data_IF_992680867367
#
_entry.id   IF_992680867367
#
_cell.length_a   1.000
_cell.length_b   1.000
_cell.length_c   1.000
_cell.angle_alpha   90.00
_cell.angle_beta   90.00
_cell.angle_gamma   90.00
#
_symmetry.space_group_name_H-M   'P 1'
#
loop_
_entity.id
_entity.type
_entity.pdbx_description
1 polymer ?
#
# COMPACT_ATOMS: atom_id res chain seq x y z
N UNK A 1 8.76 -1.03 -22.49
CA UNK A 1 7.37 -1.52 -23.08
C UNK A 1 7.30 -3.13 -23.16
N UNK A 2 6.19 -3.57 -22.91
CA UNK A 2 5.73 -4.72 -22.93
C UNK A 2 4.77 -5.15 -23.74
N UNK A 3 4.97 -6.06 -24.87
CA UNK A 3 3.64 -6.17 -25.87
C UNK A 3 3.26 -7.71 -25.59
N UNK A 4 2.17 -7.65 -26.01
CA UNK A 4 1.39 -8.69 -25.29
C UNK A 4 0.86 -9.50 -26.43
N UNK A 5 0.88 -10.30 -26.41
CA UNK A 5 -0.01 -11.15 -27.85
C UNK A 5 -0.66 -12.40 -27.09
N UNK A 6 -2.41 -11.64 -27.18
CA UNK A 6 -3.36 -12.89 -26.81
C UNK A 6 -4.21 -12.97 -27.76
N UNK A 7 -4.06 -14.17 -28.03
CA UNK A 7 -4.76 -14.74 -29.10
C UNK A 7 -4.30 -14.24 -30.75
N UNK A 8 -5.33 -13.19 -31.32
CA UNK A 8 -5.24 -12.42 -32.70
C UNK A 8 -5.06 -11.21 -32.14
N UNK A 9 -5.03 -10.83 -30.59
CA UNK A 9 -5.11 -8.96 -30.09
C UNK A 9 -3.60 -8.83 -29.88
N UNK A 10 -2.86 -8.00 -29.77
CA UNK A 10 -1.95 -6.87 -28.96
C UNK A 10 -2.15 -6.38 -28.33
N UNK A 11 -1.72 -5.77 -27.24
CA UNK A 11 -1.61 -5.01 -26.28
C UNK A 11 0.01 -4.32 -25.69
N UNK A 12 -0.37 -3.17 -25.50
CA UNK A 12 1.77 -2.70 -25.15
C UNK A 12 1.00 -2.04 -23.70
N UNK A 13 2.08 -2.48 -22.28
CA UNK A 13 1.93 -2.03 -21.41
C UNK A 13 3.02 -1.76 -20.93
N UNK A 14 3.29 -1.40 -20.10
CA UNK A 14 4.25 -0.85 -18.87
C UNK A 14 5.20 -2.58 -18.71
N UNK A 15 6.51 -2.05 -18.61
CA UNK A 15 7.45 -3.70 -19.07
C UNK A 15 7.77 -3.82 -17.34
N UNK A 16 7.51 -2.93 -16.32
CA UNK A 16 7.85 -3.44 -15.11
C UNK A 16 6.56 -3.31 -13.84
N UNK A 17 6.81 -4.58 -13.07
CA UNK A 17 5.69 -4.06 -11.92
C UNK A 17 5.97 -2.72 -10.99
N UNK A 18 5.38 -2.08 -10.81
CA UNK A 18 4.94 -0.73 -9.65
C UNK A 18 5.22 -1.23 -8.58
N UNK A 19 4.92 -2.35 -7.85
CA UNK A 19 5.35 -2.40 -6.95
C UNK A 19 7.23 -2.65 -6.48
N UNK A 20 7.90 -3.88 -6.97
CA UNK A 20 9.60 -3.57 -6.81
C UNK A 20 10.14 -3.50 -8.06
N UNK A 21 9.29 -3.14 -8.91
CA UNK A 21 10.06 -3.24 -10.64
C UNK A 21 10.58 -4.43 -11.29
N UNK A 22 9.80 -5.56 -10.33
CA UNK A 22 9.80 -7.30 -11.33
C UNK A 22 9.56 -7.16 -12.96
N UNK A 23 10.44 -7.60 -13.75
CA UNK A 23 10.35 -7.55 -14.99
C UNK A 23 9.03 -8.26 -15.60
N UNK A 24 7.87 -7.65 -16.17
CA UNK A 24 7.08 -8.42 -16.25
C UNK A 24 6.99 -9.51 -17.74
N UNK A 25 7.70 -9.01 -18.53
CA UNK A 25 7.84 -10.23 -19.38
C UNK A 25 8.57 -11.58 -18.76
N UNK A 26 8.45 -11.52 -17.24
CA UNK A 26 9.05 -13.12 -16.84
C UNK A 26 7.45 -13.50 -16.07
N UNK A 27 6.85 -12.39 -16.57
CA UNK A 27 5.30 -12.87 -15.67
C UNK A 27 4.56 -13.93 -16.17
N UNK A 28 3.31 -14.39 -15.65
CA UNK A 28 2.43 -15.59 -16.24
C UNK A 28 1.23 -14.91 -16.80
N UNK A 29 0.88 -14.96 -18.26
CA UNK A 29 -0.16 -14.81 -18.85
C UNK A 29 -0.95 -15.23 -18.55
N UNK A 30 -2.52 -15.40 -18.12
CA UNK A 30 -3.83 -16.55 -18.15
C UNK A 30 -5.04 -15.03 -18.73
N UNK A 31 -5.60 -15.84 -19.95
CA UNK A 31 -6.72 -14.90 -20.43
C UNK A 31 -6.40 -13.64 -20.32
N UNK A 32 -6.96 -12.77 -19.75
CA UNK A 32 -6.66 -11.20 -19.43
C UNK A 32 -5.71 -10.91 -18.76
N UNK A 33 -5.16 -11.68 -17.70
CA UNK A 33 -4.45 -11.20 -16.21
C UNK A 33 -3.15 -11.41 -16.62
N UNK A 34 -2.25 -10.73 -16.38
CA UNK A 34 -0.75 -10.63 -16.43
C UNK A 34 -0.28 -11.04 -14.75
N UNK A 35 0.37 -12.12 -14.15
CA UNK A 35 0.90 -11.87 -12.59
C UNK A 35 2.20 -11.63 -12.75
N UNK A 36 2.74 -10.77 -11.56
CA UNK A 36 3.61 -10.14 -11.61
C UNK A 36 4.93 -11.92 -11.16
N UNK A 37 5.67 -11.84 -11.29
CA UNK A 37 6.78 -13.20 -11.41
C UNK A 37 7.02 -13.52 -10.17
N UNK A 38 7.23 -11.82 -9.10
CA UNK A 38 7.45 -11.97 -7.83
C UNK A 38 7.25 -12.41 -6.56
N UNK A 39 5.77 -11.32 -6.70
CA UNK A 39 4.87 -11.00 -5.28
C UNK A 39 3.57 -10.84 -6.12
N UNK A 40 3.24 -11.67 -7.05
CA UNK A 40 1.52 -12.27 -7.66
C UNK A 40 0.90 -10.92 -7.95
N UNK A 41 1.53 -10.21 -8.04
CA UNK A 41 0.47 -8.77 -8.21
C UNK A 41 0.10 -9.03 -9.67
N UNK A 42 -1.31 -8.89 -9.98
CA UNK A 42 -1.56 -8.86 -11.33
C UNK A 42 -2.46 -7.63 -12.26
N UNK A 43 -2.26 -7.79 -13.42
CA UNK A 43 -2.70 -6.67 -13.88
C UNK A 43 -3.47 -7.10 -15.11
N UNK A 44 -4.56 -6.19 -15.46
CA UNK A 44 -5.33 -6.80 -16.60
C UNK A 44 -4.86 -6.20 -17.82
N UNK A 45 -4.34 -6.53 -18.81
CA UNK A 45 -3.41 -6.94 -20.43
C UNK A 45 -4.21 -5.42 -21.36
N UNK A 46 -5.95 -5.86 -21.11
CA UNK A 46 -6.53 -4.63 -22.11
C UNK A 46 -6.48 -3.11 -21.50
N UNK A 47 -6.74 -2.75 -19.78
CA UNK A 47 -6.65 -1.36 -19.35
C UNK A 47 -5.40 -1.47 -18.61
N UNK A 48 -4.55 -2.06 -18.22
CA UNK A 48 -3.39 -2.08 -17.79
C UNK A 48 -3.62 -1.91 -16.42
N UNK A 49 -4.79 -2.40 -15.57
CA UNK A 49 -5.41 -2.16 -13.73
C UNK A 49 -4.64 -3.40 -13.53
N UNK A 50 -4.24 -2.79 -12.13
CA UNK A 50 -4.25 -3.52 -11.05
C UNK A 50 -5.30 -3.63 -10.40
N UNK A 51 -5.93 -5.74 -10.74
CA UNK A 51 -6.49 -6.47 -10.28
C UNK A 51 -6.20 -7.27 -8.97
N UNK A 52 -4.99 -7.89 -8.78
CA UNK A 52 -4.63 -8.21 -7.30
C UNK A 52 -3.17 -7.66 -6.93
N UNK A 53 -3.79 -7.04 -5.68
CA UNK A 53 -2.33 -6.58 -4.37
C UNK A 53 -1.09 -7.94 -4.56
N UNK A 54 0.28 -7.28 -4.19
CA UNK A 54 0.53 -6.11 -3.48
C UNK A 54 1.02 -4.82 -4.32
N UNK A 55 0.84 -4.80 -5.75
CA UNK A 55 0.93 -3.14 -5.74
C UNK A 55 0.03 -2.50 -5.97
N UNK A 56 0.62 -1.58 -5.45
CA UNK A 56 -0.69 -0.12 -5.40
C UNK A 56 -1.53 0.11 -6.46
N UNK A 57 -0.44 0.99 -7.97
CA UNK A 57 -0.63 1.33 -8.77
C UNK A 57 -0.74 0.25 -10.04
N UNK A 58 -1.39 0.85 -10.91
CA UNK A 58 -1.03 0.51 -12.66
C UNK A 58 -0.61 0.38 -13.19
N UNK A 59 -0.50 -0.50 -14.58
CA UNK A 59 0.88 -0.47 -14.91
C UNK A 59 0.53 0.65 -16.41
N UNK A 60 1.06 1.61 -17.30
CA UNK A 60 0.81 2.16 -18.33
C UNK A 60 0.68 1.94 -19.25
N UNK A 61 -0.77 2.29 -20.21
CA UNK A 61 -1.18 1.59 -21.67
C UNK A 61 -0.45 2.10 -22.74
N UNK A 62 -0.24 1.73 -23.54
CA UNK A 62 0.13 2.19 -25.36
C UNK A 62 -0.60 1.96 -25.69
N UNK A 63 -1.11 2.70 -27.10
CA UNK A 63 -1.85 2.62 -28.63
C UNK A 63 -1.02 1.56 -29.33
N UNK A 64 -2.03 0.73 -29.70
CA UNK A 64 -1.17 -0.37 -30.55
C UNK A 64 -1.90 -0.36 -31.95
N UNK A 65 -1.03 -0.60 -33.07
CA UNK A 65 -2.03 -0.70 -34.13
C UNK A 65 -1.20 -1.94 -34.85
N UNK A 66 -2.37 -2.77 -35.86
CA UNK A 66 -1.89 -3.44 -36.72
C UNK A 66 -1.49 -3.20 -38.04
N UNK A 67 -0.83 -2.93 -38.62
CA UNK A 67 -0.68 -2.71 -39.74
C UNK A 67 0.11 -3.61 -41.35
N UNK A 68 -0.51 -4.55 -42.26
CA UNK A 68 0.31 -5.34 -43.05
C UNK A 68 1.31 -6.29 -41.68
N UNK A 69 0.34 -6.84 -41.05
CA UNK A 69 1.50 -7.95 -40.37
C UNK A 69 2.77 -7.10 -39.25
N UNK A 70 2.43 -6.11 -39.11
CA UNK A 70 3.58 -5.64 -38.22
C UNK A 70 2.63 -4.73 -37.18
N UNK A 71 3.44 -4.95 -35.40
CA UNK A 71 2.58 -3.69 -34.73
C UNK A 71 3.24 -2.71 -34.30
N UNK A 72 2.67 -1.83 -34.62
CA UNK A 72 2.67 -0.39 -34.07
C UNK A 72 3.01 -0.29 -32.58
N UNK A 73 3.79 0.69 -31.72
CA UNK A 73 3.47 1.08 -30.32
C UNK A 73 3.64 2.25 -30.20
N UNK A 74 2.60 3.55 -30.33
CA UNK A 74 2.55 4.55 -29.70
C UNK A 74 2.40 4.98 -28.61
N UNK A 75 3.59 5.50 -27.77
CA UNK A 75 3.81 6.08 -26.60
C UNK A 75 4.33 7.87 -26.42
N UNK A 76 3.84 8.20 -25.34
CA UNK A 76 4.02 9.53 -25.26
C UNK A 76 5.46 9.49 -24.06
N UNK A 77 6.69 10.34 -24.52
CA UNK A 77 7.90 10.08 -23.72
C UNK A 77 8.32 9.99 -22.59
N UNK A 78 7.49 10.87 -21.90
CA UNK A 78 6.86 10.72 -20.40
C UNK A 78 6.72 9.95 -19.65
N UNK A 79 5.67 9.03 -20.45
CA UNK A 79 4.94 7.80 -20.07
C UNK A 79 6.17 6.64 -19.72
N UNK A 80 6.68 6.46 -20.84
CA UNK A 80 7.86 5.40 -20.77
C UNK A 80 8.72 5.58 -19.82
N UNK A 81 9.09 6.32 -19.04
CA UNK A 81 9.91 6.70 -17.78
C UNK A 81 9.13 6.69 -16.99
N UNK A 82 7.59 6.65 -16.13
CA UNK A 82 6.87 6.31 -15.23
C UNK A 82 6.53 4.56 -15.23
N UNK A 83 6.79 3.92 -14.50
CA UNK A 83 6.22 2.48 -14.62
C UNK A 83 5.04 2.22 -13.86
N UNK A 84 4.81 3.18 -13.33
CA UNK A 84 3.43 3.04 -12.10
C UNK A 84 2.45 4.56 -12.71
N UNK A 85 0.92 4.10 -12.80
CA UNK A 85 0.04 4.55 -13.19
C UNK A 85 -0.86 5.19 -11.26
N UNK A 86 -1.59 5.44 -11.22
CA UNK A 86 -2.23 5.40 -10.31
C UNK A 86 -3.92 5.60 -10.52
N UNK A 87 -4.65 4.37 -10.66
CA UNK A 87 -5.89 3.91 -11.31
C UNK A 87 -6.79 5.03 -11.93
N UNK A 88 -6.86 5.74 -11.16
CA UNK A 88 -7.79 7.27 -11.87
C UNK A 88 -7.14 7.54 -12.83
N UNK A 89 -5.87 7.49 -13.30
CA UNK A 89 -5.41 8.33 -14.47
C UNK A 89 -5.39 7.10 -15.70
N UNK A 90 -5.97 6.32 -15.44
CA UNK A 90 -5.57 5.46 -16.94
C UNK A 90 -7.00 5.26 -17.29
N UNK A 91 -8.45 5.66 -16.85
CA UNK A 91 -9.88 5.45 -17.79
C UNK A 91 -10.23 6.90 -18.12
N UNK A 92 -10.05 7.41 -17.51
CA UNK A 92 -10.62 9.21 -17.48
C UNK A 92 -10.29 10.00 -18.72
N UNK A 93 -9.36 9.84 -19.09
CA UNK A 93 -8.42 11.03 -20.10
C UNK A 93 -8.14 12.37 -19.06
N UNK A 94 -9.18 12.63 -17.63
CA UNK A 94 -9.49 13.79 -17.06
C UNK A 94 -9.09 13.15 -15.40
N UNK A 95 -7.85 13.66 -15.34
CA UNK A 95 -7.21 13.02 -13.59
C UNK A 95 -8.24 13.80 -12.68
N UNK A 96 -9.50 13.79 -12.56
CA UNK A 96 -10.23 14.45 -11.53
C UNK A 96 -10.45 13.42 -10.25
N UNK A 97 -9.58 13.64 -9.49
CA UNK A 97 -9.99 12.62 -8.12
C UNK A 97 -10.71 13.57 -7.53
N UNK A 98 -11.85 12.86 -6.85
CA UNK A 98 -12.88 13.55 -6.33
C UNK A 98 -11.82 14.19 -4.86
N UNK A 99 -12.35 15.61 -4.44
CA UNK A 99 -11.55 15.89 -3.57
C UNK A 99 -12.33 16.53 -2.32
N UNK A 100 -11.73 16.66 -1.26
CA UNK A 100 -13.43 17.06 -0.01
C UNK A 100 -13.95 18.39 -0.77
N UNK A 101 -14.74 18.19 -0.53
CA UNK A 101 -15.97 18.97 -0.67
C UNK A 101 -16.61 19.14 0.92
N UNK A 102 -16.67 20.78 1.05
CA UNK A 102 -16.60 21.27 2.61
C UNK A 102 -18.16 21.35 2.89
N UNK A 103 -19.17 21.35 1.64
CA UNK A 103 -20.14 20.94 2.15
C UNK A 103 -21.30 19.69 2.28
N UNK A 104 -20.11 18.94 2.11
CA UNK A 104 -20.44 17.06 1.99
C UNK A 104 -19.88 16.94 3.87
N UNK A 105 -20.71 17.00 5.05
CA UNK A 105 -20.37 16.50 6.47
C UNK A 105 -19.98 15.35 6.83
N UNK A 106 -19.80 14.43 5.79
CA UNK A 106 -19.99 12.97 6.04
C UNK A 106 -18.31 13.15 6.53
N UNK A 107 -18.03 12.01 7.72
CA UNK A 107 -16.38 11.58 7.72
C UNK A 107 -16.53 10.32 7.96
N UNK A 108 -15.51 9.47 7.06
CA UNK A 108 -15.00 8.06 6.90
C UNK A 108 -14.01 8.02 7.73
N UNK A 109 -14.23 7.50 9.16
CA UNK A 109 -12.90 7.64 9.99
C UNK A 109 -11.93 5.93 9.79
N UNK A 110 -10.71 5.88 9.38
CA UNK A 110 -10.29 4.87 9.25
C UNK A 110 -8.83 4.04 10.68
N UNK A 111 -9.35 2.83 11.22
CA UNK A 111 -8.77 3.02 12.56
C UNK A 111 -7.66 2.04 11.82
N UNK A 112 -6.34 2.96 12.16
CA UNK A 112 -5.16 1.72 11.65
C UNK A 112 -4.16 2.91 10.28
N UNK A 113 -2.96 2.55 10.64
CA UNK A 113 -2.17 2.70 9.93
C UNK A 113 -1.73 1.58 8.82
N UNK A 114 -2.44 0.83 8.52
CA UNK A 114 -1.82 -0.50 7.66
C UNK A 114 -2.25 0.04 5.93
N UNK A 115 -1.94 -0.83 5.24
CA UNK A 115 -2.25 -1.29 3.96
C UNK A 115 -3.95 -1.15 3.42
N UNK A 116 -4.70 -1.79 4.71
CA UNK A 116 -5.93 -2.08 4.25
C UNK A 116 -6.60 -0.27 4.21
N UNK A 117 -6.34 0.51 5.45
CA UNK A 117 -6.42 1.76 5.49
C UNK A 117 -6.26 2.56 4.26
N UNK A 118 -4.76 2.27 4.11
CA UNK A 118 -4.98 3.32 2.60
C UNK A 118 -5.41 3.26 1.32
N UNK A 119 -5.63 1.83 1.03
CA UNK A 119 -6.15 1.45 0.28
C UNK A 119 -7.71 1.83 0.15
N UNK A 120 -8.49 1.31 0.91
CA UNK A 120 -9.76 1.86 1.76
C UNK A 120 -9.76 3.66 1.46
N UNK A 121 -8.77 4.54 1.90
CA UNK A 121 -8.69 6.06 1.61
C UNK A 121 -8.80 5.87 0.05
N UNK A 122 -7.46 5.45 -0.34
CA UNK A 122 -7.48 5.75 -1.80
C UNK A 122 -8.63 5.24 -2.87
N UNK A 123 -9.38 4.19 -2.30
CA UNK A 123 -10.60 4.09 -3.43
C UNK A 123 -11.80 5.03 -2.97
N UNK A 124 -11.70 5.67 -1.74
CA UNK A 124 -12.98 6.21 -1.21
C UNK A 124 -12.78 7.51 -2.28
N UNK A 125 -11.41 8.15 -2.95
CA UNK A 125 -12.01 8.98 -4.00
C UNK A 125 -11.54 8.82 -4.60
N UNK A 126 -11.29 7.78 -5.17
CA UNK A 126 -11.01 6.89 -6.79
C UNK A 126 -12.81 6.68 -6.87
N UNK A 127 -13.50 6.16 -6.00
CA UNK A 127 -15.05 6.27 -6.20
C UNK A 127 -15.96 7.59 -5.69
N UNK A 128 -15.44 8.41 -5.66
CA UNK A 128 -15.92 10.00 -6.26
C UNK A 128 -16.24 10.23 -4.32
N UNK A 129 -16.15 9.98 -3.26
CA UNK A 129 -16.18 10.07 -2.35
C UNK A 129 -15.47 11.68 -1.92
N UNK A 130 -16.50 12.83 -2.03
CA UNK A 130 -16.18 13.99 -1.26
C UNK A 130 -16.35 14.40 0.36
N UNK A 131 -16.24 13.49 0.97
CA UNK A 131 -16.40 13.69 2.53
C UNK A 131 -15.06 13.55 3.27
N UNK A 132 -14.75 14.02 4.53
CA UNK A 132 -13.37 14.05 5.31
C UNK A 132 -13.29 12.25 5.45
N UNK A 133 -11.94 12.14 4.95
CA UNK A 133 -11.44 10.83 5.44
C UNK A 133 -10.36 11.25 6.61
N UNK A 134 -10.76 10.40 7.28
CA UNK A 134 -9.48 10.54 8.32
C UNK A 134 -9.59 9.16 8.58
N UNK A 135 -7.38 9.06 8.53
CA UNK A 135 -6.81 7.49 9.01
C UNK A 135 -6.23 8.00 10.52
N UNK A 136 -6.90 7.04 11.30
CA UNK A 136 -6.12 7.19 12.52
C UNK A 136 -5.02 6.04 13.23
N UNK A 137 -4.25 6.48 13.50
CA UNK A 137 -3.47 5.47 14.14
C UNK A 137 -1.88 5.88 15.25
N UNK A 138 -2.07 4.67 15.94
CA UNK A 138 -0.95 5.03 16.90
C UNK A 138 0.55 5.09 16.67
N UNK A 139 1.15 4.83 15.53
CA UNK A 139 2.33 4.57 14.77
C UNK A 139 2.70 6.13 14.56
N UNK A 140 3.83 5.95 14.61
CA UNK A 140 4.83 7.62 13.98
C UNK A 140 4.82 8.31 12.91
N UNK A 141 4.19 6.61 11.92
CA UNK A 141 4.75 6.94 10.57
C UNK A 141 3.02 7.16 9.99
N UNK A 142 2.83 7.75 8.69
CA UNK A 142 2.03 7.06 7.57
C UNK A 142 1.87 5.54 6.81
N UNK A 143 1.19 5.14 6.38
CA UNK A 143 1.47 4.11 6.00
C UNK A 143 2.55 3.37 5.60
N UNK A 144 3.19 2.10 5.75
CA UNK A 144 4.16 1.97 5.03
C UNK A 144 4.45 0.19 4.71
N UNK A 145 5.31 -0.34 4.13
CA UNK A 145 5.62 -1.68 4.42
C UNK A 145 6.40 -2.65 4.97
N UNK A 146 5.24 -3.26 5.59
CA UNK A 146 5.81 -3.60 6.88
C UNK A 146 6.93 -5.26 6.14
N UNK A 147 6.42 -5.44 5.23
CA UNK A 147 7.02 -6.70 4.88
C UNK A 147 8.59 -6.42 4.43
N UNK A 148 9.03 -5.19 4.67
CA UNK A 148 10.24 -4.63 4.11
C UNK A 148 11.05 -5.27 5.49
N UNK A 149 10.40 -4.56 6.51
CA UNK A 149 11.02 -5.29 8.16
C UNK A 149 11.89 -6.25 8.38
N UNK A 150 11.37 -7.43 7.91
CA UNK A 150 12.58 -8.31 7.92
C UNK A 150 13.12 -8.73 6.86
N UNK A 151 13.28 -7.59 6.02
CA UNK A 151 13.80 -8.11 4.60
C UNK A 151 15.62 -7.29 4.97
N UNK A 152 15.04 -6.03 4.80
CA UNK A 152 15.96 -5.32 5.19
C UNK A 152 15.82 -4.28 6.70
N UNK A 153 17.08 -4.50 7.17
CA UNK A 153 16.95 -3.52 8.73
C UNK A 153 18.05 -2.64 8.57
N UNK A 154 17.84 -1.83 9.55
CA UNK A 154 18.22 -0.49 9.32
C UNK A 154 17.89 0.35 8.49
N UNK A 155 16.44 0.18 7.97
CA UNK A 155 15.94 1.28 7.55
C UNK A 155 15.06 2.81 7.81
N UNK A 156 15.13 3.69 7.34
CA UNK A 156 14.09 4.79 7.57
C UNK A 156 12.93 4.61 7.09
N UNK A 157 12.34 4.93 8.12
CA UNK A 157 10.51 4.48 7.40
C UNK A 157 10.13 5.42 6.18
N UNK A 158 11.00 6.57 5.84
CA UNK A 158 10.50 7.21 4.70
C UNK A 158 10.85 6.61 3.45
N UNK A 159 12.16 5.46 3.59
CA UNK A 159 12.14 4.80 2.71
C UNK A 159 11.11 3.44 2.01
N UNK A 160 10.39 3.15 3.14
CA UNK A 160 9.31 2.12 2.77
C UNK A 160 8.12 2.49 2.93
N UNK A 161 7.62 4.19 2.92
CA UNK A 161 6.30 4.56 3.03
C UNK A 161 5.79 3.87 1.62
N UNK A 162 4.39 3.40 1.54
CA UNK A 162 4.08 3.07 1.05
C UNK A 162 3.39 4.06 -0.19
N UNK A 163 2.87 5.29 0.24
CA UNK A 163 2.64 6.42 -0.09
C UNK A 163 3.52 7.97 0.54
N UNK A 164 4.38 8.97 0.46
CA UNK A 164 4.49 9.89 0.33
C UNK A 164 3.77 10.77 1.32
N UNK A 165 3.92 11.54 2.12
CA UNK A 165 2.62 12.68 2.68
C UNK A 165 1.80 13.56 1.99
N UNK A 166 2.54 14.03 1.01
CA UNK A 166 2.18 14.55 -0.24
C UNK A 166 1.31 14.20 -0.94
N UNK A 167 1.29 12.83 -1.28
CA UNK A 167 0.40 12.03 -2.10
C UNK A 167 -0.83 11.97 -1.47
N UNK A 168 -0.67 11.66 0.01
CA UNK A 168 -2.00 11.93 1.14
C UNK A 168 -2.63 12.99 0.76
N UNK A 169 -1.94 14.47 1.25
CA UNK A 169 -2.71 15.53 1.42
C UNK A 169 -2.75 16.52 0.20
N UNK A 170 -2.48 15.97 -0.62
CA UNK A 170 -3.24 16.18 -2.21
C UNK A 170 -4.29 15.65 -2.73
N UNK A 171 -4.80 14.31 -1.89
CA UNK A 171 -6.37 13.85 -1.93
C UNK A 171 -6.93 14.19 -0.44
N UNK A 172 -6.54 15.00 -0.04
CA UNK A 172 -7.41 15.49 1.13
C UNK A 172 -7.68 14.31 1.65
N UNK A 173 -6.56 13.16 2.07
CA UNK A 173 -6.47 12.53 2.61
C UNK A 173 -5.78 12.68 4.73
N UNK A 174 -6.82 12.81 5.06
CA UNK A 174 -5.94 12.73 6.51
C UNK A 174 -5.24 12.03 7.65
N UNK A 175 -4.05 11.93 7.85
CA UNK A 175 -3.17 11.05 8.93
C UNK A 175 -2.99 11.56 10.04
N UNK A 176 -3.85 10.92 11.27
CA UNK A 176 -3.41 11.81 12.76
C UNK A 176 -2.43 9.94 12.89
N UNK A 177 -1.34 10.66 13.08
CA UNK A 177 -0.18 9.37 13.59
C UNK A 177 0.02 9.73 15.51
N UNK A 178 0.68 9.00 16.03
CA UNK A 178 0.34 8.61 17.71
C UNK A 178 -1.03 9.00 17.99
N UNK A 179 -2.06 8.66 17.46
CA UNK A 179 -3.43 8.47 17.46
C UNK A 179 -3.94 7.21 17.89
N UNK A 180 -4.12 6.73 18.82
CA UNK A 180 -4.31 5.74 19.47
C UNK A 180 -5.99 5.73 19.78
N UNK A 181 -6.25 5.10 19.28
CA UNK A 181 -8.12 4.70 19.68
C UNK A 181 -8.08 3.57 20.61
N UNK A 182 -9.21 4.05 21.45
CA UNK A 182 -9.11 3.16 23.03
C UNK A 182 -10.43 2.43 23.17
N UNK A 183 -11.59 3.50 22.79
CA UNK A 183 -12.72 2.96 22.27
C UNK A 183 -13.60 3.61 21.52
N UNK A 184 -14.57 2.73 21.19
CA UNK A 184 -15.76 2.94 19.89
C UNK A 184 -17.12 3.11 20.64
N UNK A 185 -18.05 3.97 20.65
CA UNK A 185 -19.19 4.00 21.14
C UNK A 185 -20.06 4.28 19.66
N UNK A 186 -20.86 2.65 19.18
CA UNK A 186 -21.25 2.24 17.70
C UNK A 186 -22.70 3.37 17.92
N UNK A 187 -23.59 3.45 18.99
CA UNK A 187 -24.86 4.29 19.19
C UNK A 187 -24.65 5.64 18.95
N UNK A 188 -23.29 6.57 19.15
CA UNK A 188 -23.41 7.65 19.85
C UNK A 188 -22.49 7.80 18.39
N UNK A 189 -21.84 6.64 17.60
CA UNK A 189 -20.87 7.07 16.33
C UNK A 189 -19.38 8.01 16.18
N UNK A 190 -18.93 7.38 17.46
CA UNK A 190 -17.91 8.34 18.14
C UNK A 190 -16.75 7.32 18.76
N UNK A 191 -15.54 7.68 18.51
CA UNK A 191 -14.14 7.13 18.90
C UNK A 191 -13.52 8.12 19.72
N UNK A 192 -13.28 7.22 20.88
CA UNK A 192 -12.40 8.09 21.74
C UNK A 192 -11.07 7.93 21.80
N UNK A 193 -9.93 8.62 21.71
CA UNK A 193 -8.73 8.56 21.87
C UNK A 193 -7.57 8.16 23.55
N UNK A 194 -6.56 7.66 23.11
CA UNK A 194 -5.64 7.91 24.42
C UNK A 194 -5.63 9.40 25.31
N UNK A 195 -5.44 10.34 24.09
CA UNK A 195 -5.13 11.95 24.96
C UNK A 195 -6.61 12.07 24.91
N UNK A 196 -7.35 11.55 25.69
CA UNK A 196 -8.77 12.19 25.91
C UNK A 196 -9.65 12.90 25.00
N UNK A 197 -9.47 13.10 23.61
CA UNK A 197 -10.37 13.31 22.82
C UNK A 197 -10.89 12.25 21.92
N UNK A 198 -11.94 12.99 21.13
CA UNK A 198 -12.72 11.80 20.62
C UNK A 198 -13.53 12.59 18.83
N UNK A 199 -13.86 11.88 18.48
CA UNK A 199 -13.61 12.27 17.29
C UNK A 199 -15.41 11.19 16.31
N UNK A 200 -16.11 12.21 15.75
CA UNK A 200 -17.54 11.42 15.31
C UNK A 200 -17.30 10.46 14.11
N UNK A 201 -18.08 9.61 13.61
CA UNK A 201 -17.91 9.52 11.99
C UNK A 201 -19.36 9.49 11.14
N UNK A 202 -19.52 9.34 10.24
CA UNK A 202 -20.74 9.03 9.52
C UNK A 202 -20.32 7.34 9.11
N UNK A 203 -18.93 6.81 8.74
CA UNK A 203 -18.48 5.22 8.75
C UNK A 203 -17.15 4.92 9.38
N UNK A 204 -17.55 3.98 9.78
CA UNK A 204 -16.02 3.68 10.53
C UNK A 204 -15.78 2.63 9.73
N UNK A 205 -14.27 2.52 9.21
CA UNK A 205 -13.14 0.56 9.09
C UNK A 205 -12.55 0.64 10.64
N UNK A 206 -12.46 -0.63 10.81
CA UNK A 206 -11.46 -0.86 11.56
C UNK A 206 -10.38 -1.71 11.11
N UNK A 207 -9.21 -1.46 10.91
CA UNK A 207 -8.44 -1.61 10.42
C UNK A 207 -6.83 -1.79 10.73
N UNK A 208 -6.96 -1.98 12.49
CA UNK A 208 -6.13 -2.32 13.23
C UNK A 208 -5.04 -3.36 12.97
N UNK A 209 -4.94 -4.15 12.34
CA UNK A 209 -4.02 -5.20 11.94
C UNK A 209 -4.30 -6.04 13.14
N UNK A 210 -2.87 -6.85 13.38
CA UNK A 210 -2.38 -7.61 14.48
C UNK A 210 -1.03 -7.35 15.03
N UNK A 211 -1.06 -7.52 16.63
CA UNK A 211 -0.43 -7.06 17.47
C UNK A 211 0.53 -9.02 17.76
N UNK A 212 2.12 -8.32 17.75
CA UNK A 212 2.45 -9.56 18.47
C UNK A 212 2.65 -10.66 19.60
N UNK A 213 2.43 -11.74 19.65
CA UNK A 213 2.17 -12.35 21.11
C UNK A 213 3.41 -12.28 21.90
N UNK A 214 3.30 -11.77 23.13
CA UNK A 214 4.87 -11.40 23.79
C UNK A 214 4.64 -12.75 25.05
N UNK A 215 5.88 -13.20 24.87
CA UNK A 215 6.38 -14.30 25.83
C UNK A 215 5.83 -14.26 27.00
N UNK A 216 5.42 -15.32 27.56
CA UNK A 216 4.65 -15.34 29.03
C UNK A 216 5.40 -15.86 30.08
N UNK A 217 6.76 -15.73 30.21
CA UNK A 217 8.22 -16.73 30.51
C UNK A 217 8.82 -15.67 31.50
N UNK A 218 9.50 -15.99 32.47
CA UNK A 218 10.64 -14.95 33.80
C UNK A 218 11.61 -14.52 32.51
N UNK A 219 11.55 -13.41 32.82
CA UNK A 219 12.49 -12.43 31.81
C UNK A 219 12.27 -12.22 30.43
N UNK A 220 10.69 -12.24 30.39
CA UNK A 220 10.52 -11.94 28.69
C UNK A 220 10.32 -10.49 29.00
N UNK A 221 10.66 -9.83 29.27
CA UNK A 221 10.86 -8.05 30.18
C UNK A 221 12.40 -7.89 29.54
N UNK A 222 13.86 -8.30 29.51
CA UNK A 222 14.71 -8.41 29.26
C UNK A 222 14.98 -7.24 28.38
N UNK A 223 15.90 -6.30 28.48
CA UNK A 223 15.77 -5.45 27.39
C UNK A 223 16.61 -5.90 25.76
N UNK A 224 17.34 -6.80 25.90
CA UNK A 224 17.09 -7.95 24.48
C UNK A 224 16.45 -8.97 24.15
N UNK A 225 15.10 -9.01 25.27
CA UNK A 225 14.38 -9.19 24.13
C UNK A 225 13.37 -8.35 23.30
N UNK A 226 13.32 -8.95 22.10
CA UNK A 226 12.61 -7.76 20.81
C UNK A 226 11.82 -7.98 20.32
N UNK A 227 10.83 -7.89 19.86
CA UNK A 227 9.44 -7.89 18.81
C UNK A 227 9.76 -7.20 17.87
N UNK A 228 9.18 -7.96 16.54
CA UNK A 228 9.56 -7.09 15.33
C UNK A 228 8.01 -6.51 14.69
N UNK A 229 8.05 -5.38 15.20
CA UNK A 229 6.51 -4.88 14.03
C UNK A 229 6.25 -3.21 13.78
N UNK A 230 7.83 -2.12 13.98
CA UNK A 230 7.70 -0.92 13.43
C UNK A 230 9.29 -1.22 12.75
N UNK A 231 9.53 0.43 11.95
CA UNK A 231 10.76 0.71 11.21
C UNK A 231 11.85 0.47 12.77
N UNK A 232 11.45 1.37 14.09
CA UNK A 232 12.01 1.51 15.42
C UNK A 232 12.68 0.12 15.62
N UNK A 233 11.70 -1.09 15.78
CA UNK A 233 12.04 -2.72 15.99
C UNK A 233 12.60 -2.90 15.75
N UNK A 234 12.81 -2.88 13.82
CA UNK A 234 13.56 -3.27 12.74
C UNK A 234 15.23 -2.78 13.48
N UNK A 235 15.47 -1.36 13.41
CA UNK A 235 16.62 -1.25 14.08
C UNK A 235 17.20 -0.83 15.25
N UNK A 236 16.47 -1.26 16.07
CA UNK A 236 17.16 -1.91 17.61
C UNK A 236 17.46 -3.25 17.54
N UNK A 237 16.57 -4.35 17.20
CA UNK A 237 17.31 -5.61 16.47
C UNK A 237 18.57 -5.77 15.78
N UNK A 238 18.44 -4.58 15.02
CA UNK A 238 19.70 -4.93 14.23
C UNK A 238 21.03 -4.20 15.37
N UNK A 239 21.23 -3.02 15.84
CA UNK A 239 21.81 -2.49 16.93
C UNK A 239 22.49 -3.94 17.70
N UNK A 240 21.44 -4.00 18.43
CA UNK A 240 21.76 -5.21 19.40
C UNK A 240 22.52 -5.93 18.94
N UNK A 241 22.08 -6.87 17.41
CA UNK A 241 22.58 -8.10 17.29
C UNK A 241 23.76 -8.17 16.67
N UNK A 242 24.32 -6.92 16.25
CA UNK A 242 25.59 -6.77 15.61
C UNK A 242 26.57 -7.12 16.11
N UNK A 243 27.55 -8.45 16.01
CA UNK A 243 28.19 -8.98 16.87
C UNK A 243 28.16 -9.77 17.81
N UNK A 244 26.95 -10.29 17.83
CA UNK A 244 26.23 -11.20 18.96
C UNK A 244 25.56 -12.30 18.55
N UNK A 245 25.44 -13.49 19.85
CA UNK A 245 24.15 -14.38 19.24
C UNK A 245 23.11 -14.15 19.37
N UNK A 246 22.38 -13.99 18.05
CA UNK A 246 20.62 -14.19 18.14
C UNK A 246 19.97 -15.70 18.40
N UNK A 247 18.97 -15.38 19.07
CA UNK A 247 17.82 -16.50 19.05
C UNK A 247 16.67 -16.20 18.42
N UNK A 248 15.87 -16.74 17.78
CA UNK A 248 14.53 -16.24 17.13
C UNK A 248 13.83 -17.19 17.79
N UNK A 249 12.72 -16.99 18.21
CA UNK A 249 11.51 -17.43 18.93
C UNK A 249 10.61 -17.41 18.31
N UNK A 250 10.21 -18.94 17.58
CA UNK A 250 9.26 -18.40 15.91
C UNK A 250 9.55 -19.28 15.04
N UNK A 251 9.16 -20.03 14.56
CA UNK A 251 9.84 -20.66 13.05
C UNK A 251 8.64 -20.37 12.11
N UNK A 252 7.98 -19.09 12.48
CA UNK A 252 6.98 -18.56 11.09
C UNK A 252 8.20 -18.04 9.86
N UNK A 253 7.15 -17.62 8.43
CA UNK A 253 7.60 -16.61 7.66
C UNK A 253 8.49 -15.75 8.04
N UNK A 254 8.20 -14.97 9.20
CA UNK A 254 9.08 -13.69 9.70
C UNK A 254 9.97 -14.08 10.26
N UNK A 255 10.20 -15.18 11.14
CA UNK A 255 11.48 -15.84 11.45
C UNK A 255 12.13 -16.24 10.97
N UNK A 256 11.98 -17.10 10.11
CA UNK A 256 12.77 -18.03 9.08
C UNK A 256 13.65 -16.72 7.79
N UNK A 257 12.81 -15.82 8.15
CA UNK A 257 13.56 -14.22 6.86
C UNK A 257 14.58 -13.14 7.46
N UNK A 258 14.82 -13.67 9.31
CA UNK A 258 15.29 -12.64 10.04
C UNK A 258 17.18 -12.94 10.29
#
# INVERSE_FOLDING_TARGET
VLLVRNRRQFSALGSKCPHYGAPLSKGVLRGERLRCPWHGACFNIKTGDIEEYPALDCIPRFKVTVEDGKVFVTAKKKVLTSPAVCKHKQHLGLGMISTRCLLNPDTVLLLGGGVAALVCAETLRQEGFTGRIIMATKEKHVPYDKAKLSKNMNLKAEDIYLRKPEFLSARCIEVWTEKEAVSVDFQKQKVRFMDGSSQKYSQLLIATGCHSSFLKVPGADLQNVCTLHTPEDSNKISELATGKNLVIIGASFIGTRL
#
